data_IF_510319930310
#
_entry.id   IF_510319930310
#
_cell.length_a   1.000
_cell.length_b   1.000
_cell.length_c   1.000
_cell.angle_alpha   90.00
_cell.angle_beta   90.00
_cell.angle_gamma   90.00
#
_symmetry.space_group_name_H-M   'P 1'
#
loop_
_entity.id
_entity.type
_entity.pdbx_description
1 polymer ?
#
# COMPACT_ATOMS: atom_id res chain seq x y z
N UNK A 1 -10.54 7.85 -22.54
CA UNK A 1 -9.15 7.20 -22.59
C UNK A 1 -8.84 6.08 -21.37
N UNK A 2 -8.81 4.85 -21.17
CA UNK A 2 -8.42 3.84 -19.85
C UNK A 2 -6.93 4.69 -19.65
N UNK A 3 -6.82 5.31 -19.01
CA UNK A 3 -5.46 5.33 -18.24
C UNK A 3 -4.88 3.90 -17.52
N UNK A 4 -4.64 2.78 -17.74
CA UNK A 4 -3.74 1.87 -17.16
C UNK A 4 -3.15 2.58 -16.68
N UNK A 5 -2.79 3.11 -14.91
CA UNK A 5 -2.14 3.25 -14.21
C UNK A 5 -0.67 1.93 -14.71
N UNK A 6 0.13 2.46 -14.99
CA UNK A 6 1.41 1.73 -15.15
C UNK A 6 2.25 1.14 -13.91
N UNK A 7 2.33 -0.07 -13.39
CA UNK A 7 2.59 -0.69 -12.27
C UNK A 7 4.06 0.37 -11.77
N UNK A 8 4.37 0.75 -11.20
CA UNK A 8 5.75 1.46 -10.78
C UNK A 8 6.50 0.44 -9.58
N UNK A 9 7.71 0.10 -10.36
CA UNK A 9 8.71 -0.66 -9.78
C UNK A 9 9.28 -0.45 -8.59
N UNK A 10 9.03 -1.27 -7.34
CA UNK A 10 9.29 -1.02 -5.96
C UNK A 10 10.54 -1.56 -5.07
N UNK A 11 11.25 -2.57 -5.53
CA UNK A 11 12.71 -3.00 -5.24
C UNK A 11 13.69 -2.49 -4.26
N UNK A 12 13.56 -0.96 -4.34
CA UNK A 12 14.18 -0.04 -3.43
C UNK A 12 13.20 0.07 -2.04
N UNK A 13 12.19 0.10 -2.18
CA UNK A 13 11.18 0.58 -0.59
C UNK A 13 11.28 -1.03 0.57
N UNK A 14 11.79 -0.43 1.61
CA UNK A 14 12.29 -0.99 2.64
C UNK A 14 11.08 -0.49 3.68
N UNK A 15 9.96 -2.13 3.19
CA UNK A 15 8.96 -2.45 4.62
C UNK A 15 9.02 -2.91 5.50
N UNK A 16 10.57 -3.28 6.09
CA UNK A 16 10.71 -3.71 7.46
C UNK A 16 11.31 -2.68 8.40
N UNK A 17 11.43 -1.63 7.57
CA UNK A 17 12.00 -0.11 8.38
C UNK A 17 11.64 1.29 8.49
N UNK A 18 10.81 1.59 8.99
CA UNK A 18 10.03 2.98 8.99
C UNK A 18 10.65 3.93 8.16
N UNK A 19 11.63 4.34 9.17
CA UNK A 19 12.30 5.35 9.14
C UNK A 19 13.23 5.29 7.32
N UNK A 20 13.77 4.23 7.28
CA UNK A 20 14.48 3.82 5.42
C UNK A 20 13.32 3.83 4.68
N UNK A 21 12.13 3.26 5.17
CA UNK A 21 11.13 2.70 4.21
C UNK A 21 9.89 3.85 3.51
N UNK A 22 9.85 4.50 4.27
CA UNK A 22 8.65 6.00 4.34
C UNK A 22 8.97 6.91 3.50
N UNK A 23 9.92 6.97 3.52
CA UNK A 23 10.04 8.53 2.53
C UNK A 23 10.37 7.72 1.07
N UNK A 24 10.78 6.57 0.14
CA UNK A 24 10.66 6.01 -0.62
C UNK A 24 8.99 5.65 -1.26
N UNK A 25 8.36 5.24 -0.23
CA UNK A 25 7.51 4.84 -0.49
C UNK A 25 5.87 5.87 -0.60
N UNK A 26 6.10 7.27 -0.19
CA UNK A 26 5.24 8.28 -0.57
C UNK A 26 5.95 8.86 -1.26
N UNK A 27 6.83 8.87 -1.99
CA UNK A 27 7.24 9.27 -3.35
C UNK A 27 6.68 8.48 -4.43
N UNK A 28 6.88 7.04 -4.00
CA UNK A 28 6.26 6.13 -5.17
C UNK A 28 4.92 6.48 -5.07
N UNK A 29 4.12 6.84 -4.08
CA UNK A 29 2.47 6.79 -4.01
C UNK A 29 2.57 8.01 -4.98
N UNK A 30 2.54 9.26 -4.82
CA UNK A 30 2.83 10.57 -5.41
C UNK A 30 3.07 10.29 -6.77
N UNK A 31 4.02 9.39 -7.63
CA UNK A 31 4.48 9.25 -8.65
C UNK A 31 3.14 8.22 -9.27
N UNK A 32 2.62 8.01 -8.53
CA UNK A 32 1.62 6.91 -9.27
C UNK A 32 -0.02 7.81 -9.41
N UNK A 33 0.49 9.21 -8.57
CA UNK A 33 -0.79 10.01 -8.57
C UNK A 33 -1.95 10.09 -7.69
N UNK A 34 -1.12 9.28 -6.58
CA UNK A 34 -1.72 8.97 -5.21
C UNK A 34 -2.03 10.42 -4.86
N UNK A 35 -3.80 10.41 -4.32
CA UNK A 35 -4.43 11.42 -3.76
C UNK A 35 -4.66 10.82 -2.13
N UNK A 36 -3.99 11.19 -1.22
CA UNK A 36 -4.27 11.50 -0.12
C UNK A 36 -5.56 11.66 0.62
N UNK A 37 -6.15 12.83 0.05
CA UNK A 37 -7.44 12.88 -0.01
C UNK A 37 -8.75 12.41 -0.06
N UNK A 38 -8.52 11.58 -0.73
CA UNK A 38 -9.35 10.14 -1.22
C UNK A 38 -9.97 9.31 0.00
N UNK A 39 -8.86 9.08 1.02
CA UNK A 39 -9.32 8.56 2.38
C UNK A 39 -10.13 9.40 3.42
N UNK A 40 -10.30 10.56 3.58
CA UNK A 40 -11.25 11.38 3.55
C UNK A 40 -12.71 10.96 3.84
N UNK A 41 -13.18 10.36 2.45
CA UNK A 41 -14.20 9.73 1.89
C UNK A 41 -14.40 8.32 1.72
N UNK A 42 -13.07 8.04 1.28
CA UNK A 42 -13.34 6.53 1.18
C UNK A 42 -12.53 5.55 1.90
N UNK A 43 -12.69 4.06 1.48
CA UNK A 43 -12.04 3.19 2.21
C UNK A 43 -10.40 3.23 1.03
N UNK A 44 -9.77 3.40 1.91
CA UNK A 44 -8.23 2.32 1.50
C UNK A 44 -8.46 0.97 1.56
N UNK A 45 -7.97 0.13 0.41
CA UNK A 45 -8.00 -0.96 0.00
C UNK A 45 -6.67 -1.34 -0.13
N UNK A 46 -5.45 -2.56 0.22
CA UNK A 46 -4.85 -3.24 0.05
C UNK A 46 -4.82 -4.35 -0.89
N UNK A 47 -4.83 -4.32 -2.13
CA UNK A 47 -5.00 -5.90 -2.53
C UNK A 47 -3.32 -6.84 -2.87
N UNK A 48 -2.73 -7.81 -2.48
CA UNK A 48 -1.40 -8.48 -3.13
C UNK A 48 -1.99 -9.84 -4.09
N UNK A 49 -1.22 -9.34 -4.84
CA UNK A 49 -0.87 -10.29 -6.11
C UNK A 49 0.32 -11.06 -5.81
N UNK A 50 0.69 -12.46 -5.60
CA UNK A 50 1.35 -13.44 -5.93
C UNK A 50 1.49 -13.73 -7.21
N UNK A 51 2.97 -14.17 -7.86
CA UNK A 51 3.43 -14.41 -9.04
C UNK A 51 2.02 -15.61 -9.47
N UNK A 52 1.65 -15.46 -10.64
CA UNK A 52 0.59 -16.44 -11.61
C UNK A 52 -1.27 -16.63 -10.46
N UNK A 53 -1.18 -15.79 -9.37
CA UNK A 53 -2.26 -15.40 -9.09
C UNK A 53 -3.39 -14.45 -8.99
N UNK A 54 -4.10 -14.41 -8.33
CA UNK A 54 -5.49 -13.61 -8.43
C UNK A 54 -5.04 -12.52 -7.39
N UNK A 55 -5.28 -11.45 -7.79
CA UNK A 55 -5.30 -10.23 -6.43
C UNK A 55 -5.94 -10.60 -5.01
N UNK A 56 -5.54 -10.41 -4.11
CA UNK A 56 -6.43 -10.57 -2.97
C UNK A 56 -6.29 -9.61 -1.87
N UNK A 57 -7.91 -9.09 -1.28
CA UNK A 57 -7.95 -8.23 -0.24
C UNK A 57 -6.56 -9.02 1.04
N UNK A 58 -6.11 -7.65 1.58
CA UNK A 58 -5.27 -8.03 2.61
C UNK A 58 -5.02 -7.38 3.60
N UNK A 59 -5.50 -6.01 3.30
CA UNK A 59 -6.04 -4.98 4.57
C UNK A 59 -6.79 -3.73 3.86
N UNK A 60 -7.67 -2.99 5.17
CA UNK A 60 -8.70 -2.10 4.68
C UNK A 60 -8.23 -1.11 5.81
N UNK A 61 -8.32 0.02 4.94
CA UNK A 61 -8.41 1.25 6.24
C UNK A 61 -9.62 2.17 6.00
N UNK A 62 -10.50 1.86 7.32
CA UNK A 62 -11.65 2.65 6.72
C UNK A 62 -11.54 4.72 6.48
N UNK A 63 -12.25 4.97 5.93
CA UNK A 63 -12.60 6.17 5.32
C UNK A 63 -12.39 7.43 6.97
N UNK A 64 -11.50 8.03 6.59
CA UNK A 64 -10.99 9.13 7.84
C UNK A 64 -12.05 10.00 8.84
N UNK A 65 -13.30 9.88 7.90
CA UNK A 65 -14.22 10.68 8.47
C UNK A 65 -14.97 9.96 9.27
N UNK A 66 -14.76 8.33 9.66
CA UNK A 66 -15.41 7.43 10.14
C UNK A 66 -14.31 7.33 11.76
N UNK A 67 -13.24 7.59 11.36
CA UNK A 67 -12.22 7.67 12.85
C UNK A 67 -12.87 8.58 14.02
N UNK A 68 -11.39 7.95 15.04
CA UNK A 68 -12.08 8.99 16.64
C UNK A 68 -11.91 10.65 16.35
N UNK A 69 -13.05 11.20 16.43
CA UNK A 69 -13.39 12.60 16.55
C UNK A 69 -12.33 13.00 16.94
N UNK A 70 -10.80 14.38 16.18
CA UNK A 70 -10.25 14.86 16.77
C UNK A 70 -9.00 14.87 16.29
N UNK A 71 -8.39 13.60 15.65
CA UNK A 71 -7.53 13.49 15.04
C UNK A 71 -7.41 14.53 14.12
N UNK A 72 -6.35 15.52 13.48
CA UNK A 72 -5.89 15.62 12.58
C UNK A 72 -5.33 14.87 11.45
N UNK A 73 -6.31 14.62 9.82
CA UNK A 73 -5.38 13.97 8.99
C UNK A 73 -5.11 14.72 8.20
N UNK A 74 -3.59 14.01 7.97
CA UNK A 74 -2.18 14.57 7.32
C UNK A 74 -2.38 13.56 6.49
N UNK A 75 -1.32 13.94 4.88
CA UNK A 75 -1.26 13.34 4.06
C UNK A 75 -0.19 12.40 4.65
N UNK A 76 0.58 12.87 5.61
CA UNK A 76 1.98 11.86 6.39
C UNK A 76 1.00 10.51 7.38
N UNK A 77 -0.31 10.89 7.71
CA UNK A 77 -0.76 9.97 8.95
C UNK A 77 -1.54 9.10 7.95
N UNK A 78 -1.95 8.98 6.37
CA UNK A 78 -2.91 8.60 5.56
C UNK A 78 -1.60 7.59 5.31
N UNK A 79 -0.72 7.82 4.50
CA UNK A 79 0.77 7.22 4.23
C UNK A 79 1.40 6.34 4.90
N UNK A 80 1.79 6.56 6.49
CA UNK A 80 2.15 5.75 7.35
C UNK A 80 1.08 4.75 7.44
N UNK A 81 -0.15 4.98 7.66
CA UNK A 81 -1.45 3.89 7.93
C UNK A 81 -1.56 2.75 6.78
N UNK A 82 -1.33 3.58 5.53
CA UNK A 82 -1.14 2.78 3.61
C UNK A 82 0.65 1.54 4.56
N UNK A 83 1.49 2.20 4.29
CA UNK A 83 2.70 1.69 5.02
C UNK A 83 2.91 0.78 5.58
N UNK A 84 1.83 0.98 6.87
CA UNK A 84 1.41 -0.22 7.82
C UNK A 84 0.63 -1.07 7.40
N UNK A 85 -0.21 -1.09 6.61
CA UNK A 85 -0.80 -1.94 6.42
C UNK A 85 -0.43 -2.86 5.05
N UNK A 86 0.50 -2.40 4.50
CA UNK A 86 1.45 -3.30 3.67
C UNK A 86 2.38 -3.99 4.68
N UNK A 87 3.07 -3.31 5.46
CA UNK A 87 4.36 -4.53 5.85
C UNK A 87 3.74 -5.54 6.80
N UNK A 88 2.81 -5.20 7.33
CA UNK A 88 1.67 -6.40 8.23
C UNK A 88 1.19 -7.50 6.68
N UNK A 89 0.82 -7.02 5.39
CA UNK A 89 0.48 -7.43 4.29
C UNK A 89 1.35 -8.32 4.37
N UNK A 90 2.67 -8.01 4.24
CA UNK A 90 4.45 -8.35 3.65
C UNK A 90 4.30 -9.69 4.97
N UNK A 91 4.37 -9.45 6.05
CA UNK A 91 4.94 -10.41 7.37
C UNK A 91 4.15 -11.29 7.45
N UNK A 92 2.53 -11.11 7.07
CA UNK A 92 1.53 -12.19 7.10
C UNK A 92 1.94 -13.27 5.74
N UNK A 93 2.28 -12.82 4.52
CA UNK A 93 2.82 -13.65 3.44
C UNK A 93 4.18 -14.34 4.04
N UNK A 94 5.05 -13.18 4.73
CA UNK A 94 6.28 -14.22 4.96
C UNK A 94 6.14 -15.45 6.33
N UNK A 95 5.24 -15.38 6.64
CA UNK A 95 4.89 -16.55 7.91
C UNK A 95 4.77 -18.03 7.13
N UNK A 96 4.20 -17.38 6.35
CA UNK A 96 3.04 -19.19 5.73
C UNK A 96 4.07 -19.80 4.73
N UNK A 97 5.35 -19.33 4.27
CA UNK A 97 5.85 -20.11 3.82
C UNK A 97 7.56 -20.29 4.14
N UNK A 98 8.07 -21.42 5.12
CA UNK A 98 9.59 -21.54 5.70
C UNK A 98 10.18 -21.18 4.58
N UNK A 99 11.23 -20.11 4.95
CA UNK A 99 12.57 -20.16 4.05
C UNK A 99 12.37 -19.14 2.18
N UNK A 100 11.26 -19.12 2.23
CA UNK A 100 10.92 -17.70 1.14
C UNK A 100 10.83 -16.45 1.45
N UNK A 101 11.72 -15.86 1.02
CA UNK A 101 11.66 -14.33 1.43
C UNK A 101 10.93 -13.58 0.03
N UNK A 102 9.53 -13.26 0.20
CA UNK A 102 8.94 -12.13 -0.56
C UNK A 102 9.24 -10.90 -0.64
N UNK A 103 9.42 -10.83 -1.95
CA UNK A 103 9.66 -9.21 -2.22
C UNK A 103 8.47 -8.51 -3.00
N UNK A 104 7.96 -7.24 -2.75
CA UNK A 104 7.27 -6.83 -3.70
C UNK A 104 8.47 -6.42 -4.57
N UNK A 105 7.49 -6.70 -6.00
CA UNK A 105 8.21 -5.85 -7.28
C UNK A 105 7.83 -4.48 -7.84
N UNK A 106 6.63 -4.27 -7.76
CA UNK A 106 5.26 -3.28 -7.68
C UNK A 106 4.45 -3.21 -7.30
N UNK A 107 4.07 -2.28 -7.23
CA UNK A 107 2.76 -1.06 -7.24
C UNK A 107 1.84 -0.48 -8.13
N UNK A 108 0.69 -0.53 -8.13
CA UNK A 108 -0.24 -0.18 -9.09
C UNK A 108 -1.56 0.54 -8.49
N UNK A 109 -1.84 1.75 -8.63
CA UNK A 109 -2.50 2.46 -8.08
C UNK A 109 -3.86 2.44 -8.87
N UNK A 110 -5.58 2.49 -8.16
CA UNK A 110 -6.16 2.78 -9.05
C UNK A 110 -7.94 3.57 -8.23
N UNK A 111 -7.79 4.43 -8.00
CA UNK A 111 -8.20 5.03 -7.05
C UNK A 111 -8.03 5.19 -5.19
N UNK A 112 -8.85 4.44 -4.90
CA UNK A 112 -8.39 4.16 -3.42
C UNK A 112 -7.99 2.91 -3.32
N UNK A 113 -7.58 2.07 -4.11
CA UNK A 113 -7.09 0.33 -4.04
C UNK A 113 -5.54 0.38 -4.78
N UNK A 114 -5.17 0.27 -3.79
CA UNK A 114 -3.75 -0.11 -4.33
C UNK A 114 -3.21 -1.77 -4.45
N UNK A 115 -2.71 -2.50 -5.18
CA UNK A 115 -2.38 -3.53 -5.69
C UNK A 115 -0.87 -3.50 -5.23
N UNK A 116 -0.25 -4.50 -5.03
CA UNK A 116 1.18 -4.87 -5.03
C UNK A 116 0.87 -6.67 -5.49
N UNK A 117 2.16 -6.32 -6.69
CA UNK A 117 2.94 -7.68 -7.17
C UNK A 117 3.77 -8.25 -6.15
N UNK A 118 4.02 -9.37 -5.74
CA UNK A 118 4.81 -9.91 -5.13
C UNK A 118 5.13 -11.83 -5.39
N UNK A 119 6.89 -11.99 -5.44
CA UNK A 119 7.23 -12.91 -5.46
C UNK A 119 7.65 -13.75 -4.45
#
# INVERSE_FOLDING_TARGET
>A
MSTETQPLQTDHINFKDFDKGYAPFAEALRSLGFNWQIALTEDLKGFCRVHGGDAQLFFRLPAATQGPAGTEVTERTVISDLWSGVSETLAVNRQKQPGKLIKVRSMQLDGSTLTFSVS
#
